data_IF_905020082262
#
_entry.id   IF_905020082262
#
_cell.length_a   1.000
_cell.length_b   1.000
_cell.length_c   1.000
_cell.angle_alpha   90.00
_cell.angle_beta   90.00
_cell.angle_gamma   90.00
#
_symmetry.space_group_name_H-M   'P 1'
#
loop_
_entity.id
_entity.type
_entity.pdbx_description
1 polymer ?
#
# COMPACT_ATOMS: atom_id res chain seq x y z
N UNK A 1 -18.41 -2.87 -16.76
CA UNK A 1 -18.24 -3.73 -15.60
C UNK A 1 -18.50 -3.42 -14.55
N UNK A 2 -17.90 -1.85 -14.00
CA UNK A 2 -19.31 -1.32 -13.11
C UNK A 2 -20.27 -0.54 -13.04
N UNK A 3 -20.70 -0.40 -14.20
CA UNK A 3 -22.11 -0.22 -13.83
C UNK A 3 -23.25 -1.66 -13.78
N UNK A 4 -22.69 -2.60 -14.05
CA UNK A 4 -23.43 -3.98 -13.88
C UNK A 4 -23.65 -4.43 -12.21
N UNK A 5 -21.93 -4.02 -11.49
CA UNK A 5 -21.95 -4.20 -10.58
C UNK A 5 -22.78 -3.30 -9.15
N UNK A 6 -22.64 -1.81 -9.61
CA UNK A 6 -23.01 -0.62 -9.40
C UNK A 6 -25.35 -0.85 -9.52
N UNK A 7 -25.54 -1.50 -10.05
CA UNK A 7 -27.01 -1.64 -10.19
C UNK A 7 -27.34 -3.52 -9.59
N UNK A 8 -26.76 -3.94 -9.30
CA UNK A 8 -26.62 -5.29 -8.44
C UNK A 8 -26.47 -5.02 -6.61
N UNK A 9 -25.66 -3.97 -6.54
CA UNK A 9 -25.31 -3.63 -5.30
C UNK A 9 -26.76 -2.75 -4.54
N UNK A 10 -26.94 -1.82 -6.02
CA UNK A 10 -28.62 -1.02 -5.82
C UNK A 10 -29.31 -1.82 -5.31
N UNK A 11 -29.72 -3.15 -5.98
CA UNK A 11 -30.73 -3.63 -6.04
C UNK A 11 -31.07 -4.71 -4.74
N UNK A 12 -29.86 -5.29 -3.95
CA UNK A 12 -29.80 -5.65 -2.55
C UNK A 12 -29.84 -4.78 -1.68
N UNK A 13 -29.37 -3.41 -2.04
CA UNK A 13 -29.65 -2.53 -0.53
C UNK A 13 -31.23 -2.10 -0.57
N UNK A 14 -31.69 -2.39 -1.44
CA UNK A 14 -33.21 -2.21 -1.69
C UNK A 14 -34.03 -3.46 -1.06
N UNK A 15 -33.79 -4.54 -1.20
CA UNK A 15 -34.11 -5.65 -1.19
C UNK A 15 -33.52 -5.55 0.53
N UNK A 16 -32.78 -5.63 1.27
CA UNK A 16 -32.45 -5.41 2.58
C UNK A 16 -33.31 -4.09 3.21
N UNK A 17 -33.79 -3.21 3.18
CA UNK A 17 -34.66 -2.11 3.48
C UNK A 17 -35.37 -2.62 3.56
N UNK A 18 -36.60 -3.56 2.49
CA UNK A 18 -37.63 -3.97 2.18
C UNK A 18 -38.19 -4.92 3.80
N UNK A 19 -36.71 -6.41 3.62
CA UNK A 19 -37.06 -7.16 4.53
C UNK A 19 -37.26 -6.77 6.10
N UNK A 20 -36.13 -5.19 6.48
CA UNK A 20 -36.36 -4.84 7.57
C UNK A 20 -37.98 -4.01 7.60
N UNK A 21 -38.33 -3.50 6.97
CA UNK A 21 -39.44 -2.93 6.71
C UNK A 21 -40.62 -4.24 7.07
N UNK A 22 -40.23 -5.06 6.72
CA UNK A 22 -41.15 -6.33 7.03
C UNK A 22 -41.00 -6.85 8.22
N UNK A 23 -39.69 -7.43 8.83
CA UNK A 23 -39.59 -7.64 9.94
C UNK A 23 -39.97 -6.77 11.16
N UNK A 24 -40.13 -5.27 11.34
CA UNK A 24 -40.43 -4.51 12.35
C UNK A 24 -42.34 -4.43 11.71
N UNK A 25 -42.70 -5.05 11.01
CA UNK A 25 -44.24 -4.88 10.56
C UNK A 25 -44.83 -5.98 11.32
N UNK A 26 -44.13 -6.99 10.95
CA UNK A 26 -44.41 -8.39 11.44
C UNK A 26 -44.01 -8.67 13.47
N UNK A 27 -43.18 -8.05 13.66
CA UNK A 27 -43.05 -7.85 14.96
C UNK A 27 -44.35 -6.74 15.84
N UNK A 28 -44.59 -5.62 15.22
CA UNK A 28 -45.54 -5.07 15.60
C UNK A 28 -47.04 -5.82 15.75
N UNK A 29 -47.48 -6.67 14.24
CA UNK A 29 -48.66 -7.66 14.50
C UNK A 29 -48.54 -8.66 15.37
N UNK A 30 -47.42 -9.09 16.32
CA UNK A 30 -46.82 -10.23 16.87
C UNK A 30 -47.63 -9.40 18.32
N UNK A 31 -46.94 -8.61 18.63
CA UNK A 31 -47.25 -8.02 20.14
C UNK A 31 -49.09 -7.53 19.88
N UNK A 32 -49.68 -7.68 18.98
CA UNK A 32 -50.99 -7.19 18.81
C UNK A 32 -52.02 -8.42 18.93
N UNK A 33 -51.32 -10.10 18.61
CA UNK A 33 -51.91 -11.34 18.53
C UNK A 33 -51.22 -12.43 19.32
N UNK A 34 -52.10 -13.65 19.75
CA UNK A 34 -51.54 -15.01 19.93
C UNK A 34 -50.57 -15.76 19.48
N UNK A 35 -49.42 -15.20 18.42
CA UNK A 35 -49.78 -15.82 16.75
C UNK A 35 -48.35 -16.55 16.85
N UNK A 36 -48.26 -17.93 17.16
CA UNK A 36 -47.08 -18.84 16.78
C UNK A 36 -47.68 -18.81 15.21
N UNK A 37 -47.84 -18.51 14.09
CA UNK A 37 -47.97 -18.29 12.81
C UNK A 37 -46.62 -17.50 12.33
N UNK A 38 -46.86 -16.44 13.05
CA UNK A 38 -46.23 -15.40 12.89
C UNK A 38 -44.83 -15.13 13.08
N UNK A 39 -44.75 -15.79 14.20
CA UNK A 39 -43.16 -16.24 15.12
C UNK A 39 -42.50 -17.14 13.45
N UNK A 40 -42.67 -18.11 13.45
CA UNK A 40 -42.03 -18.80 11.75
C UNK A 40 -41.92 -18.11 10.49
N UNK A 41 -43.01 -17.05 10.38
CA UNK A 41 -42.97 -16.00 9.72
C UNK A 41 -41.73 -15.06 9.84
N UNK A 42 -41.62 -14.71 10.65
CA UNK A 42 -40.70 -13.75 11.56
C UNK A 42 -38.81 -14.65 11.34
N UNK A 43 -38.58 -15.75 12.26
CA UNK A 43 -37.83 -16.49 11.74
C UNK A 43 -37.07 -16.48 10.23
N UNK A 44 -38.09 -16.92 9.33
CA UNK A 44 -37.60 -16.94 8.18
C UNK A 44 -37.37 -15.34 7.32
N UNK A 45 -37.91 -14.14 7.72
CA UNK A 45 -37.37 -13.07 7.12
C UNK A 45 -35.95 -12.46 7.96
N UNK A 46 -36.15 -12.87 9.24
CA UNK A 46 -34.84 -12.91 9.75
C UNK A 46 -33.34 -13.34 9.53
N UNK A 47 -33.89 -15.04 8.72
CA UNK A 47 -33.03 -15.90 7.97
C UNK A 47 -32.92 -14.92 6.45
N UNK A 48 -33.85 -14.66 5.96
CA UNK A 48 -33.55 -14.07 5.12
C UNK A 48 -32.35 -12.62 4.83
N UNK A 49 -33.10 -11.69 5.93
CA UNK A 49 -32.12 -10.71 6.20
C UNK A 49 -30.47 -11.37 6.64
N UNK A 50 -30.33 -11.97 7.19
CA UNK A 50 -28.73 -12.43 7.17
C UNK A 50 -27.89 -12.96 6.36
N UNK A 51 -29.26 -13.49 5.13
CA UNK A 51 -28.93 -14.11 3.74
C UNK A 51 -27.99 -13.01 2.81
N UNK A 52 -28.92 -11.86 2.88
CA UNK A 52 -29.04 -10.92 1.80
C UNK A 52 -27.50 -10.10 2.58
N UNK A 53 -27.53 -9.85 4.05
CA UNK A 53 -26.31 -9.42 4.36
C UNK A 53 -24.80 -10.40 4.06
N UNK A 54 -24.76 -11.69 3.96
CA UNK A 54 -23.97 -11.92 3.88
C UNK A 54 -23.51 -11.97 2.20
N UNK A 55 -24.73 -11.71 1.57
CA UNK A 55 -24.40 -11.82 -0.09
C UNK A 55 -24.03 -10.48 0.04
N UNK A 56 -24.20 -9.03 0.38
CA UNK A 56 -23.38 -7.61 -0.07
C UNK A 56 -22.36 -7.85 0.87
N UNK A 57 -21.74 -8.36 1.68
CA UNK A 57 -20.24 -8.20 2.35
C UNK A 57 -19.63 -9.18 1.20
N UNK A 58 -19.77 -10.39 0.62
CA UNK A 58 -19.29 -10.83 -0.42
C UNK A 58 -18.82 -9.92 -1.77
N UNK A 59 -20.29 -9.00 -2.13
CA UNK A 59 -19.84 -8.17 -3.10
C UNK A 59 -19.16 -6.85 -3.04
N UNK A 60 -18.93 -6.60 -1.70
CA UNK A 60 -18.17 -5.61 -0.93
C UNK A 60 -16.50 -6.29 -1.25
N UNK A 61 -16.82 -7.26 -0.84
CA UNK A 61 -15.03 -8.18 -0.49
C UNK A 61 -14.64 -8.56 -2.13
N UNK A 62 -15.58 -8.69 -3.25
CA UNK A 62 -15.17 -8.70 -4.73
C UNK A 62 -14.56 -7.42 -5.08
N UNK A 63 -15.51 -6.44 -4.78
CA UNK A 63 -15.41 -5.24 -5.47
C UNK A 63 -13.52 -4.33 -4.90
N UNK A 64 -13.45 -4.33 -3.25
CA UNK A 64 -12.07 -4.18 -2.94
C UNK A 64 -11.22 -5.26 -3.66
N UNK A 65 -11.19 -6.46 -3.68
CA UNK A 65 -9.98 -7.00 -4.51
C UNK A 65 -9.68 -6.89 -5.93
N UNK A 66 -11.11 -6.44 -6.57
CA UNK A 66 -10.94 -5.94 -8.21
C UNK A 66 -10.38 -4.17 -8.16
N UNK A 67 -10.05 -3.72 -7.62
CA UNK A 67 -10.12 -2.15 -7.16
C UNK A 67 -8.46 -2.64 -6.48
N UNK A 68 -7.97 -3.61 -5.31
CA UNK A 68 -6.51 -3.74 -5.58
C UNK A 68 -5.74 -4.23 -6.88
N UNK A 69 -6.95 -4.87 -7.97
CA UNK A 69 -6.26 -5.94 -9.29
C UNK A 69 -5.95 -4.68 -10.07
N UNK A 70 -6.58 -3.72 -10.01
CA UNK A 70 -6.32 -2.20 -10.96
C UNK A 70 -5.54 -1.27 -10.66
N UNK A 71 -5.67 -1.31 -9.17
CA UNK A 71 -4.31 -0.29 -9.19
C UNK A 71 -2.70 -1.20 -9.06
N UNK A 72 -2.56 -2.26 -8.59
CA UNK A 72 -1.75 -2.79 -8.56
C UNK A 72 -0.93 -3.09 -10.68
N UNK A 73 -2.06 -3.61 -11.20
CA UNK A 73 -2.29 -3.34 -12.61
C UNK A 73 -1.77 -1.69 -12.96
N UNK A 74 -1.98 -0.82 -12.57
CA UNK A 74 -2.05 0.97 -12.80
C UNK A 74 -0.50 1.02 -12.68
N UNK A 75 0.02 0.53 -11.37
CA UNK A 75 0.90 0.90 -10.79
C UNK A 75 2.17 -0.10 -11.62
N UNK A 76 1.88 -0.95 -11.60
CA UNK A 76 3.21 -2.29 -12.24
C UNK A 76 3.90 -1.11 -13.50
N UNK A 77 3.12 -0.71 -14.62
CA UNK A 77 3.64 0.12 -15.97
C UNK A 77 4.90 1.29 -15.02
N UNK A 78 4.38 2.10 -14.46
CA UNK A 78 4.94 3.38 -13.70
C UNK A 78 6.37 2.86 -12.86
N UNK A 79 5.82 1.87 -12.03
CA UNK A 79 7.20 1.51 -10.84
C UNK A 79 8.42 1.24 -11.86
N UNK A 80 8.16 0.39 -13.42
CA UNK A 80 8.56 -0.36 -13.86
C UNK A 80 9.68 0.74 -14.70
N UNK A 81 8.93 1.80 -15.61
CA UNK A 81 9.40 3.00 -16.05
C UNK A 81 10.46 3.89 -15.04
N UNK A 82 10.18 3.83 -13.88
CA UNK A 82 10.80 4.33 -13.00
C UNK A 82 11.52 3.53 -12.62
N UNK A 83 12.25 2.51 -12.36
CA UNK A 83 12.96 1.29 -11.78
C UNK A 83 13.83 1.49 -13.33
N UNK A 84 13.59 1.61 -14.21
CA UNK A 84 14.59 1.60 -15.84
C UNK A 84 15.59 2.98 -15.86
N UNK A 85 14.68 3.75 -15.78
CA UNK A 85 15.04 5.24 -15.71
C UNK A 85 16.15 5.44 -14.32
N UNK A 86 15.96 4.95 -13.49
CA UNK A 86 17.28 4.52 -12.40
C UNK A 86 17.96 3.72 -13.06
N UNK A 87 18.02 2.52 -13.03
CA UNK A 87 18.73 1.80 -13.20
C UNK A 87 19.70 2.42 -14.26
N UNK A 88 19.43 2.95 -15.67
CA UNK A 88 20.10 3.51 -16.58
C UNK A 88 20.72 4.81 -15.91
N UNK A 89 20.29 5.71 -15.63
CA UNK A 89 20.93 6.92 -14.83
C UNK A 89 22.19 6.40 -13.53
N UNK A 90 22.17 5.40 -12.80
CA UNK A 90 23.10 4.74 -12.39
C UNK A 90 24.00 4.22 -12.71
N UNK A 91 23.90 3.39 -13.71
CA UNK A 91 24.64 2.08 -14.55
C UNK A 91 24.45 1.50 -14.24
N UNK A 92 23.30 0.71 -13.42
CA UNK A 92 22.87 -0.09 -12.38
C UNK A 92 22.55 -1.48 -13.33
N UNK A 93 23.44 -2.57 -13.89
CA UNK A 93 23.03 -3.56 -14.64
C UNK A 93 22.26 -4.58 -14.42
N UNK A 94 22.24 -5.14 -13.38
CA UNK A 94 21.45 -6.26 -12.42
C UNK A 94 20.28 -5.50 -11.55
N UNK A 95 18.79 -6.01 -11.61
CA UNK A 95 18.14 -5.75 -11.46
C UNK A 95 18.54 -6.19 -9.94
N UNK A 96 18.92 -7.25 -9.37
CA UNK A 96 19.21 -7.34 -8.18
C UNK A 96 20.48 -6.61 -7.47
N UNK A 97 21.05 -5.45 -8.15
CA UNK A 97 22.24 -4.67 -7.39
C UNK A 97 21.49 -4.01 -6.37
N UNK A 98 21.72 -3.68 -4.91
CA UNK A 98 21.71 -3.12 -4.20
C UNK A 98 22.54 -1.60 -4.08
N UNK A 99 21.98 -0.81 -4.34
CA UNK A 99 23.42 0.73 -4.32
C UNK A 99 24.31 0.61 -3.12
N UNK A 100 23.67 -0.08 -1.89
CA UNK A 100 24.41 -0.32 -0.91
C UNK A 100 25.24 -1.45 -0.72
N UNK A 101 24.34 -2.57 -0.98
CA UNK A 101 24.69 -4.40 -0.40
C UNK A 101 26.05 -4.39 -1.86
N UNK A 102 25.62 -3.52 -3.08
CA UNK A 102 25.81 -4.40 -4.44
C UNK A 102 25.50 -5.83 -4.86
N UNK A 103 25.46 -6.34 -5.80
CA UNK A 103 25.12 -7.57 -6.18
C UNK A 103 24.66 -9.11 -4.42
N UNK A 104 25.08 -8.07 -3.39
CA UNK A 104 25.01 -9.22 -2.05
C UNK A 104 23.86 -9.47 -1.95
N UNK A 105 22.90 -8.80 -2.45
CA UNK A 105 21.14 -8.71 -1.80
C UNK A 105 20.42 -10.12 -2.04
N UNK A 106 20.92 -10.77 -0.80
CA UNK A 106 20.10 -11.91 -0.85
C UNK A 106 18.79 -11.51 -0.87
N UNK A 107 17.72 -10.92 -0.18
CA UNK A 107 16.73 -10.01 -0.39
C UNK A 107 15.99 -9.33 -1.80
N UNK A 108 14.75 -9.40 -1.65
CA UNK A 108 14.37 -8.27 -2.95
C UNK A 108 14.82 -7.06 -3.04
N UNK A 109 14.99 -6.64 -3.83
CA UNK A 109 15.76 -5.62 -4.54
C UNK A 109 14.55 -4.80 -4.81
N UNK A 110 14.52 -3.32 -4.04
CA UNK A 110 13.40 -2.69 -4.76
C UNK A 110 13.81 -0.89 -4.89
N UNK A 111 13.15 -0.21 -5.78
CA UNK A 111 13.31 1.18 -6.25
C UNK A 111 12.56 2.23 -5.31
N UNK A 112 12.74 2.61 -4.67
CA UNK A 112 11.77 3.62 -3.81
C UNK A 112 12.88 5.19 -3.78
N UNK A 113 11.75 6.09 -3.71
CA UNK A 113 12.11 7.41 -3.64
C UNK A 113 12.55 8.30 -2.38
N UNK A 114 13.96 9.02 -2.85
CA UNK A 114 14.39 9.88 -1.87
C UNK A 114 12.61 10.83 -1.13
N UNK A 115 12.55 11.50 -1.93
CA UNK A 115 11.59 12.20 -2.10
C UNK A 115 10.11 11.56 -2.20
N UNK A 116 9.08 11.30 -1.09
CA UNK A 116 7.87 10.21 -1.50
C UNK A 116 7.04 10.67 -2.72
N UNK A 117 6.55 9.74 -3.23
CA UNK A 117 5.79 9.55 -4.57
C UNK A 117 4.31 10.57 -4.14
N UNK A 118 4.11 9.74 -2.52
CA UNK A 118 2.58 10.40 -1.93
C UNK A 118 2.38 12.09 -2.02
N UNK A 119 3.81 12.31 -1.93
CA UNK A 119 3.79 14.08 -1.92
C UNK A 119 4.42 14.87 -3.17
N UNK A 120 3.88 14.35 -3.89
CA UNK A 120 3.74 15.01 -4.85
C UNK A 120 3.15 15.81 -5.41
N UNK A 121 1.94 15.94 -5.05
CA UNK A 121 0.88 17.22 -5.11
C UNK A 121 1.55 18.63 -4.26
N UNK A 122 2.56 18.13 -3.01
CA UNK A 122 2.95 19.41 -2.50
C UNK A 122 4.42 19.96 -3.15
N UNK A 123 5.25 19.58 -4.01
CA UNK A 123 5.76 19.62 -5.14
C UNK A 123 5.02 20.83 -5.85
N UNK A 124 4.33 20.99 -5.96
CA UNK A 124 3.45 22.46 -6.84
C UNK A 124 3.20 23.47 -6.82
N UNK A 125 3.29 23.39 -5.32
CA UNK A 125 2.43 24.97 -4.55
C UNK A 125 3.61 25.02 -3.38
N UNK A 126 5.03 25.20 -3.42
CA UNK A 126 5.72 25.80 -2.84
C UNK A 126 7.50 25.60 -3.10
N UNK A 127 8.01 26.88 -2.34
CA UNK A 127 9.18 26.94 -2.65
C UNK A 127 10.51 26.63 -2.14
N UNK A 128 9.68 25.33 -1.17
CA UNK A 128 10.93 24.35 -0.32
C UNK A 128 11.90 23.72 -1.53
N UNK A 129 12.82 23.92 -1.82
CA UNK A 129 13.51 23.14 -3.27
C UNK A 129 13.42 23.79 -4.17
N UNK A 130 12.96 24.42 -5.07
CA UNK A 130 12.69 24.76 -6.33
C UNK A 130 12.34 23.33 -7.19
N UNK A 131 11.67 22.44 -6.75
CA UNK A 131 11.20 21.32 -7.73
C UNK A 131 10.40 21.12 -7.49
N UNK A 132 9.92 20.71 -8.60
CA UNK A 132 8.45 20.85 -9.75
C UNK A 132 7.93 19.44 -9.60
N UNK A 133 6.69 18.98 -10.02
CA UNK A 133 5.95 17.63 -9.81
C UNK A 133 6.78 16.85 -11.01
N UNK A 134 7.65 17.39 -12.11
CA UNK A 134 7.82 16.17 -12.76
C UNK A 134 9.46 15.71 -11.95
N UNK A 135 9.72 16.48 -10.99
CA UNK A 135 11.34 15.98 -10.40
C UNK A 135 10.98 14.47 -9.29
N UNK A 136 9.63 14.35 -9.00
CA UNK A 136 9.33 13.21 -8.19
C UNK A 136 9.54 11.64 -9.07
N UNK A 137 9.43 11.70 -10.66
CA UNK A 137 9.68 10.64 -11.72
C UNK A 137 11.26 10.94 -12.34
N UNK A 138 12.25 11.74 -11.67
CA UNK A 138 13.41 11.95 -11.57
C UNK A 138 14.34 11.05 -11.15
N UNK A 139 15.30 10.18 -11.76
CA UNK A 139 15.88 9.20 -11.15
C UNK A 139 16.73 9.77 -10.27
N UNK A 140 17.37 10.96 -10.33
CA UNK A 140 18.10 11.22 -8.67
C UNK A 140 17.23 11.51 -7.68
N UNK A 141 15.81 11.05 -7.84
CA UNK A 141 15.05 10.88 -6.71
C UNK A 141 14.80 9.56 -6.36
N UNK A 142 15.77 8.97 -6.74
CA UNK A 142 15.80 7.55 -6.42
C UNK A 142 16.88 6.74 -5.70
N UNK A 143 15.93 5.48 -5.36
CA UNK A 143 17.50 4.45 -4.44
C UNK A 143 17.41 3.41 -4.62
N UNK A 144 18.35 2.54 -5.10
CA UNK A 144 17.79 0.87 -5.26
C UNK A 144 18.27 0.11 -4.31
N UNK A 145 17.14 0.04 -3.33
CA UNK A 145 17.83 -0.76 -2.09
C UNK A 145 17.06 -2.09 -1.82
N UNK A 146 17.75 -3.03 -0.72
CA UNK A 146 16.76 -4.08 -0.27
C UNK A 146 16.18 -3.26 0.46
N UNK A 147 15.48 -4.42 0.45
CA UNK A 147 13.84 -4.32 0.93
C UNK A 147 13.79 -3.99 2.58
N UNK A 148 14.62 -4.77 3.32
CA UNK A 148 15.15 -4.28 4.64
C UNK A 148 15.46 -2.79 5.05
N UNK A 149 16.75 -2.31 4.17
CA UNK A 149 17.03 -1.15 3.87
C UNK A 149 16.07 0.38 3.87
N UNK A 150 15.40 -0.16 2.46
CA UNK A 150 14.30 0.63 2.15
C UNK A 150 13.01 0.59 3.46
N UNK A 151 12.91 -0.31 3.83
CA UNK A 151 11.69 -0.34 4.99
C UNK A 151 12.49 0.48 6.27
N UNK A 152 13.71 0.46 6.56
CA UNK A 152 14.29 1.43 7.59
C UNK A 152 14.41 2.88 7.03
N UNK A 153 15.09 3.21 5.74
CA UNK A 153 14.64 4.31 5.39
C UNK A 153 13.61 5.10 5.54
N UNK A 154 12.86 4.40 4.71
CA UNK A 154 11.28 4.79 4.81
C UNK A 154 10.87 4.98 6.07
N UNK A 155 10.53 4.55 7.21
CA UNK A 155 10.50 4.66 8.39
C UNK A 155 11.33 5.61 9.22
N UNK A 156 12.47 6.29 8.61
CA UNK A 156 13.61 7.09 9.39
C UNK A 156 14.17 6.55 9.98
N UNK A 157 14.18 5.90 10.44
CA UNK A 157 15.35 4.84 11.21
C UNK A 157 16.46 5.17 10.80
N UNK A 158 17.11 5.35 9.20
CA UNK A 158 18.14 5.46 8.74
C UNK A 158 18.38 6.40 7.25
N UNK A 159 19.08 6.91 7.51
CA UNK A 159 19.16 8.06 5.82
C UNK A 159 20.80 7.76 5.48
N UNK A 160 20.71 7.97 4.40
CA UNK A 160 22.05 7.66 3.13
C UNK A 160 22.48 9.07 2.88
N UNK A 161 23.44 9.18 2.96
CA UNK A 161 23.96 10.49 2.50
C UNK A 161 25.44 10.49 2.04
N UNK A 162 25.35 11.68 0.95
CA UNK A 162 27.22 11.57 0.02
C UNK A 162 27.99 11.23 1.28
N UNK A 163 29.15 10.30 1.18
CA UNK A 163 30.45 10.34 1.31
C UNK A 163 31.34 11.28 1.26
N UNK A 164 31.87 12.25 2.01
CA UNK A 164 32.73 13.88 1.20
C UNK A 164 34.01 13.07 0.90
N UNK A 165 34.45 12.29 1.92
CA UNK A 165 35.79 11.57 2.20
C UNK A 165 36.08 10.55 1.25
N UNK A 166 35.23 9.99 0.66
CA UNK A 166 35.69 8.40 0.20
C UNK A 166 34.85 8.84 -1.49
N UNK A 167 34.60 8.17 -1.78
CA UNK A 167 33.89 7.58 -3.31
C UNK A 167 32.92 6.82 -1.99
N UNK A 168 31.54 7.13 -2.32
CA UNK A 168 30.08 6.04 -2.24
C UNK A 168 29.20 6.77 -1.39
N UNK A 169 28.35 6.24 -0.57
CA UNK A 169 27.33 6.46 0.01
C UNK A 169 27.42 6.26 1.47
N UNK A 170 27.47 6.97 2.68
CA UNK A 170 27.35 6.69 3.98
C UNK A 170 25.95 6.87 4.51
N UNK A 171 25.97 5.80 5.32
CA UNK A 171 24.52 5.46 5.81
C UNK A 171 24.74 5.92 7.31
N UNK A 172 23.45 6.82 7.78
CA UNK A 172 23.50 7.24 9.10
C UNK A 172 21.88 6.92 9.57
N UNK A 173 22.36 6.15 11.31
CA UNK A 173 21.24 6.11 11.65
C UNK A 173 20.75 7.06 12.48
N UNK A 174 19.79 7.68 12.40
CA UNK A 174 18.52 8.82 12.86
C UNK A 174 18.11 8.55 14.31
N UNK A 175 18.34 6.60 14.45
CA UNK A 175 18.04 6.86 16.25
C UNK A 175 19.20 6.66 16.69
N UNK A 176 19.16 7.60 17.99
CA UNK A 176 19.88 8.19 19.14
C UNK A 176 20.72 6.93 19.50
N UNK A 177 19.98 5.74 20.30
CA UNK A 177 20.44 4.95 20.61
C UNK A 177 21.31 3.58 19.79
N UNK A 178 21.23 4.05 18.39
CA UNK A 178 22.61 3.26 17.86
C UNK A 178 23.29 4.14 16.94
N UNK A 179 24.72 4.01 17.55
CA UNK A 179 26.06 4.45 16.85
C UNK A 179 26.41 4.65 15.45
N UNK A 180 26.31 5.66 14.75
CA UNK A 180 26.33 5.98 13.12
C UNK A 180 27.84 5.19 12.76
N UNK A 181 27.51 4.46 11.80
CA UNK A 181 28.59 3.71 11.15
C UNK A 181 29.19 4.10 9.79
N UNK A 182 30.45 4.75 9.98
CA UNK A 182 31.18 5.02 8.64
C UNK A 182 31.71 3.50 7.84
N UNK A 183 30.73 3.22 6.74
CA UNK A 183 31.64 1.77 5.95
C UNK A 183 32.82 2.67 5.10
N UNK A 184 33.97 2.23 5.80
CA UNK A 184 35.29 2.54 4.85
C UNK A 184 35.26 1.70 3.68
N UNK A 185 36.31 2.81 2.33
CA UNK A 185 36.10 1.95 1.76
C UNK A 185 37.26 0.59 1.23
N UNK A 186 37.83 0.46 2.02
CA UNK A 186 38.24 -0.65 2.03
C UNK A 186 37.92 -1.98 2.94
N UNK A 187 36.79 -1.98 3.45
CA UNK A 187 36.30 -3.14 4.17
C UNK A 187 34.81 -4.12 3.69
N UNK A 188 35.16 -5.01 3.47
CA UNK A 188 34.04 -6.15 3.29
C UNK A 188 33.20 -6.09 5.11
N UNK A 189 32.09 -5.87 4.14
CA UNK A 189 30.80 -6.31 4.84
C UNK A 189 30.32 -5.51 6.38
N UNK A 190 29.01 -4.73 6.09
CA UNK A 190 28.31 -4.68 7.15
C UNK A 190 27.36 -5.60 6.20
N UNK A 191 26.73 -6.26 7.44
CA UNK A 191 25.03 -6.99 7.41
C UNK A 191 24.15 -6.53 8.28
N UNK A 192 22.93 -6.34 7.83
CA UNK A 192 22.19 -6.32 8.56
C UNK A 192 21.95 -6.59 10.00
N UNK A 193 22.37 -7.65 10.06
CA UNK A 193 22.59 -8.64 11.34
C UNK A 193 23.75 -8.28 12.14
N UNK A 194 24.29 -6.83 12.03
CA UNK A 194 25.08 -6.27 12.79
C UNK A 194 24.92 -5.05 13.57
N UNK A 195 23.09 -4.71 13.03
CA UNK A 195 22.53 -3.66 13.96
C UNK A 195 21.17 -4.57 14.70
N UNK A 196 21.53 -5.29 15.88
CA UNK A 196 21.32 -5.54 16.90
C UNK A 196 21.56 -4.69 18.02
#
# INVERSE_FOLDING_TARGET
FFQSTANTTFDINTELVAVRQKIEATKRGIVATDGAKDEATLQRLVSALSQLQDKENLLIKQENLLVEQHLKQAAGPVLERFTRLLMDYYSIRNKKDCMVLGERSSSKVISCHIWPYSKRAQLTNGPLLNLTSTDIDNPRNGLRLAKEIELAFDSKILTIVPNVDADGLKIFLLNKSYSSIVIPSSYKRVTFGDIH
#
